data_IF_922441738316
#
_entry.id   IF_922441738316
#
_cell.length_a   1.000
_cell.length_b   1.000
_cell.length_c   1.000
_cell.angle_alpha   90.00
_cell.angle_beta   90.00
_cell.angle_gamma   90.00
#
_symmetry.space_group_name_H-M   'P 1'
#
loop_
_entity.id
_entity.type
_entity.pdbx_description
1 polymer ?
#
# COMPACT_ATOMS: atom_id res chain seq x y z
N UNK A 1 -32.01 -60.29 -31.05
CA UNK A 1 -30.66 -59.33 -31.10
C UNK A 1 -31.31 -58.75 -32.45
N UNK A 2 -31.87 -57.07 -32.90
CA UNK A 2 -31.85 -56.66 -34.14
C UNK A 2 -30.14 -56.71 -34.04
N UNK A 3 -29.40 -57.03 -35.48
CA UNK A 3 -28.22 -56.68 -35.83
C UNK A 3 -28.82 -55.53 -36.69
N UNK A 4 -28.43 -54.43 -36.63
CA UNK A 4 -28.45 -53.07 -36.99
C UNK A 4 -27.55 -53.33 -38.31
N UNK A 5 -27.60 -53.59 -39.53
CA UNK A 5 -26.74 -53.64 -40.81
C UNK A 5 -26.39 -51.98 -40.84
N UNK A 6 -25.64 -50.84 -40.86
CA UNK A 6 -25.32 -50.32 -41.19
C UNK A 6 -24.70 -49.91 -42.74
N UNK A 7 -25.17 -49.01 -43.60
CA UNK A 7 -24.49 -49.04 -44.33
C UNK A 7 -23.35 -48.65 -44.54
N UNK A 8 -22.20 -48.71 -45.55
CA UNK A 8 -20.85 -47.92 -45.15
C UNK A 8 -20.66 -46.23 -45.90
N UNK A 9 -22.24 -45.82 -45.92
CA UNK A 9 -22.44 -44.35 -46.28
C UNK A 9 -22.87 -44.15 -44.80
N UNK A 10 -23.88 -45.09 -44.23
CA UNK A 10 -24.11 -44.28 -42.97
C UNK A 10 -23.14 -44.04 -41.67
N UNK A 11 -22.22 -44.87 -41.96
CA UNK A 11 -20.85 -45.36 -41.18
C UNK A 11 -20.37 -43.71 -41.57
N UNK A 12 -19.96 -43.29 -42.89
CA UNK A 12 -19.24 -42.39 -43.14
C UNK A 12 -20.08 -40.69 -42.85
N UNK A 13 -21.16 -41.01 -42.81
CA UNK A 13 -22.03 -39.63 -42.38
C UNK A 13 -21.57 -39.41 -40.80
N UNK A 14 -22.15 -40.62 -40.40
CA UNK A 14 -21.54 -40.10 -38.96
C UNK A 14 -20.50 -39.75 -38.25
N UNK A 15 -19.39 -40.68 -38.78
CA UNK A 15 -18.20 -40.13 -38.50
C UNK A 15 -17.54 -38.59 -38.84
N UNK A 16 -18.39 -38.04 -39.86
CA UNK A 16 -18.12 -36.78 -40.69
C UNK A 16 -18.85 -35.65 -39.50
N UNK A 17 -20.44 -36.00 -39.31
CA UNK A 17 -21.32 -35.14 -37.65
C UNK A 17 -20.10 -35.05 -36.57
N UNK A 18 -19.64 -36.44 -35.81
CA UNK A 18 -18.84 -36.59 -34.95
C UNK A 18 -17.54 -35.35 -35.21
N UNK A 19 -17.22 -35.50 -36.10
CA UNK A 19 -15.76 -34.62 -35.97
C UNK A 19 -16.19 -33.34 -36.63
N UNK A 20 -17.29 -33.31 -37.14
CA UNK A 20 -17.55 -31.39 -37.26
C UNK A 20 -18.08 -30.88 -35.61
N UNK A 21 -18.85 -32.08 -35.12
CA UNK A 21 -19.48 -31.52 -33.56
C UNK A 21 -17.91 -31.36 -32.94
N UNK A 22 -16.48 -32.21 -32.96
CA UNK A 22 -15.75 -32.25 -31.79
C UNK A 22 -14.69 -30.35 -32.31
N UNK A 23 -14.90 -30.47 -33.86
CA UNK A 23 -14.13 -29.25 -34.13
C UNK A 23 -14.49 -28.07 -33.70
N UNK A 24 -16.27 -27.58 -33.81
CA UNK A 24 -16.88 -26.84 -33.19
C UNK A 24 -17.13 -26.82 -31.58
N UNK A 25 -16.67 -27.79 -31.09
CA UNK A 25 -16.34 -27.81 -29.48
C UNK A 25 -15.06 -27.02 -28.99
N UNK A 26 -13.86 -27.61 -30.02
CA UNK A 26 -12.73 -26.87 -29.66
C UNK A 26 -12.37 -25.61 -30.05
N UNK A 27 -13.23 -25.11 -31.43
CA UNK A 27 -13.33 -23.90 -31.53
C UNK A 27 -13.98 -22.77 -30.40
N UNK A 28 -14.85 -23.62 -29.69
CA UNK A 28 -15.75 -22.95 -28.71
C UNK A 28 -14.99 -22.91 -27.70
N UNK A 29 -14.11 -24.13 -27.17
CA UNK A 29 -13.45 -23.72 -25.53
C UNK A 29 -12.12 -22.78 -25.89
N UNK A 30 -11.44 -23.08 -27.14
CA UNK A 30 -10.45 -21.75 -27.56
C UNK A 30 -11.04 -20.40 -27.51
N UNK A 31 -12.19 -19.82 -28.02
CA UNK A 31 -13.10 -18.82 -27.54
C UNK A 31 -13.29 -18.52 -26.24
N UNK A 32 -13.52 -19.56 -26.08
CA UNK A 32 -13.74 -19.20 -24.00
C UNK A 32 -12.48 -18.56 -23.52
N UNK A 33 -11.82 -19.58 -24.10
CA UNK A 33 -10.23 -19.33 -22.83
C UNK A 33 -9.73 -18.13 -23.37
N UNK A 34 -9.82 -17.88 -24.74
CA UNK A 34 -9.03 -16.46 -25.14
C UNK A 34 -10.19 -14.89 -24.34
N UNK A 35 -11.84 -15.28 -24.26
CA UNK A 35 -12.40 -14.44 -23.45
C UNK A 35 -11.89 -14.40 -21.92
N UNK A 36 -12.02 -15.17 -21.29
CA UNK A 36 -11.50 -15.41 -20.26
C UNK A 36 -10.12 -14.73 -19.75
N UNK A 37 -8.73 -15.01 -20.73
CA UNK A 37 -7.72 -14.57 -20.20
C UNK A 37 -7.86 -12.50 -20.53
N UNK A 38 -8.61 -12.58 -22.02
CA UNK A 38 -8.53 -10.73 -22.14
C UNK A 38 -9.41 -10.00 -20.37
N UNK A 39 -10.72 -10.99 -19.76
CA UNK A 39 -11.00 -10.13 -18.89
C UNK A 39 -10.31 -10.42 -17.80
N UNK A 40 -9.42 -11.51 -17.45
CA UNK A 40 -8.66 -11.24 -16.57
C UNK A 40 -7.68 -10.39 -16.72
N UNK A 41 -6.84 -9.86 -17.65
CA UNK A 41 -6.07 -9.09 -17.93
C UNK A 41 -6.89 -7.24 -17.68
N UNK A 42 -7.88 -7.49 -18.14
CA UNK A 42 -8.67 -6.09 -17.96
C UNK A 42 -9.02 -5.84 -16.54
N UNK A 43 -9.75 -7.03 -15.70
CA UNK A 43 -9.82 -7.02 -14.12
C UNK A 43 -7.93 -6.70 -13.32
N UNK A 44 -6.89 -7.19 -13.85
CA UNK A 44 -6.19 -6.87 -13.25
C UNK A 44 -5.51 -5.52 -13.45
N UNK A 45 -5.22 -5.33 -14.67
CA UNK A 45 -5.26 -3.48 -15.05
C UNK A 45 -5.92 -2.74 -14.06
N UNK A 46 -7.55 -2.80 -13.69
CA UNK A 46 -8.01 -1.99 -13.06
C UNK A 46 -7.92 -2.08 -11.61
N UNK A 47 -7.41 -3.37 -11.14
CA UNK A 47 -7.13 -2.98 -9.35
C UNK A 47 -5.43 -2.10 -9.65
N UNK A 48 -4.58 -2.73 -10.29
CA UNK A 48 -3.50 -1.50 -10.65
C UNK A 48 -3.84 -0.21 -10.71
N UNK A 49 -4.42 0.21 -11.72
CA UNK A 49 -5.09 1.57 -11.38
C UNK A 49 -5.84 1.78 -10.14
N UNK A 50 -6.60 1.03 -9.63
CA UNK A 50 -7.04 1.42 -8.43
C UNK A 50 -5.97 1.35 -6.85
N UNK A 51 -5.09 0.88 -6.86
CA UNK A 51 -3.96 1.26 -6.35
C UNK A 51 -3.03 2.10 -6.26
N UNK A 52 -2.45 2.19 -7.66
CA UNK A 52 -2.10 4.00 -7.87
C UNK A 52 -2.69 4.87 -7.71
N UNK A 53 -4.41 5.11 -8.13
CA UNK A 53 -5.17 5.92 -7.20
C UNK A 53 -5.06 6.32 -5.66
N UNK A 54 -4.99 4.79 -4.68
CA UNK A 54 -5.18 5.23 -3.54
C UNK A 54 -3.58 5.85 -3.08
N UNK A 55 -2.86 5.57 -4.09
CA UNK A 55 -1.34 6.25 -3.02
C UNK A 55 -1.58 7.71 -3.42
N UNK A 56 -2.14 8.45 -4.89
CA UNK A 56 -1.90 9.37 -5.68
C UNK A 56 -3.01 9.94 -4.25
N UNK A 57 -4.11 9.46 -3.83
CA UNK A 57 -5.32 10.11 -2.90
C UNK A 57 -4.85 10.27 -1.61
N UNK A 58 -3.78 8.77 -0.57
CA UNK A 58 -3.08 9.15 0.33
C UNK A 58 -1.74 10.65 0.10
N UNK A 59 -1.24 10.79 -0.96
CA UNK A 59 -0.32 11.74 -1.25
C UNK A 59 -0.90 13.12 -0.95
N UNK A 60 -2.40 13.13 -1.83
CA UNK A 60 -3.06 14.59 -1.57
C UNK A 60 -3.39 14.90 0.21
N UNK A 61 -3.82 13.71 0.38
CA UNK A 61 -4.73 13.73 2.00
C UNK A 61 -3.10 14.27 2.83
N UNK A 62 -2.37 13.68 2.40
CA UNK A 62 -1.07 14.42 3.50
C UNK A 62 -1.03 15.91 3.32
N UNK A 63 -0.79 16.74 2.29
CA UNK A 63 -0.52 17.35 1.97
C UNK A 63 -1.99 18.27 1.90
N UNK A 64 -2.86 18.16 1.96
CA UNK A 64 -4.45 19.04 2.67
C UNK A 64 -4.33 18.81 4.51
N UNK A 65 -4.15 17.82 5.12
CA UNK A 65 -3.81 17.45 6.24
C UNK A 65 -2.67 18.38 6.78
N UNK A 66 -1.68 18.63 6.17
CA UNK A 66 -0.76 19.86 6.68
C UNK A 66 -1.31 21.16 6.96
N UNK A 67 -2.17 21.43 6.00
CA UNK A 67 -2.73 23.16 5.84
C UNK A 67 -3.89 22.93 7.21
N UNK A 68 -3.84 21.80 7.57
CA UNK A 68 -5.16 21.96 9.02
C UNK A 68 -4.61 21.54 10.29
N UNK A 69 -3.48 21.34 10.56
CA UNK A 69 -3.18 20.75 11.53
C UNK A 69 -3.10 19.52 12.30
N UNK A 70 -3.47 18.46 11.52
CA UNK A 70 -4.45 17.42 12.05
C UNK A 70 -3.86 15.96 11.07
N UNK A 71 -3.07 16.07 10.68
CA UNK A 71 -2.23 15.12 9.41
C UNK A 71 -2.90 13.47 9.98
N UNK A 72 -1.86 13.76 11.22
CA UNK A 72 -2.36 12.16 11.96
C UNK A 72 -3.56 11.45 11.79
N UNK A 73 -4.88 12.35 12.58
CA UNK A 73 -6.46 12.05 12.03
C UNK A 73 -6.70 12.03 10.53
N UNK A 74 -6.21 12.77 10.14
CA UNK A 74 -6.82 12.92 8.37
C UNK A 74 -6.38 11.42 7.41
N UNK A 75 -5.15 11.22 8.07
CA UNK A 75 -4.12 9.91 7.22
C UNK A 75 -4.64 8.83 7.79
N UNK A 76 -5.56 8.75 8.91
CA UNK A 76 -6.05 7.90 10.02
C UNK A 76 -7.76 7.42 9.47
N UNK A 77 -8.40 8.54 9.25
CA UNK A 77 -9.72 8.71 8.13
C UNK A 77 -9.47 7.79 7.33
N UNK A 78 -8.67 8.42 6.14
CA UNK A 78 -8.36 7.93 4.71
C UNK A 78 -8.02 6.31 5.06
N UNK A 79 -7.40 5.49 5.97
CA UNK A 79 -6.66 4.34 5.83
C UNK A 79 -8.17 3.79 6.56
N UNK A 80 -8.74 4.23 7.52
CA UNK A 80 -10.12 3.21 7.56
C UNK A 80 -11.04 3.42 6.96
N UNK A 81 -11.38 4.30 6.32
CA UNK A 81 -12.38 4.41 4.92
C UNK A 81 -11.52 3.38 3.80
N UNK A 82 -10.56 3.40 3.87
CA UNK A 82 -9.66 2.52 2.52
C UNK A 82 -9.55 1.35 2.66
N UNK A 83 -9.72 0.96 4.07
CA UNK A 83 -9.38 -0.24 4.47
C UNK A 83 -11.21 -0.79 4.50
N UNK A 84 -11.86 -0.53 4.79
CA UNK A 84 -13.51 -0.40 5.02
C UNK A 84 -14.07 -1.13 3.56
N UNK A 85 -13.89 0.21 2.85
CA UNK A 85 -13.98 -0.15 0.93
C UNK A 85 -13.70 -1.71 0.92
N UNK A 86 -11.86 -1.69 0.88
CA UNK A 86 -11.74 -3.24 0.44
C UNK A 86 -12.26 -4.12 0.82
N UNK A 87 -12.95 -4.16 2.23
CA UNK A 87 -13.29 -5.40 3.07
C UNK A 87 -14.72 -5.57 2.51
N UNK A 88 -15.36 -4.72 1.74
CA UNK A 88 -16.88 -4.50 1.01
C UNK A 88 -16.19 -5.45 0.09
N UNK A 89 -15.52 -5.71 -0.80
CA UNK A 89 -15.20 -6.11 -2.03
C UNK A 89 -14.30 -7.63 -1.49
N UNK A 90 -14.09 -7.90 -0.39
CA UNK A 90 -13.16 -9.47 -0.18
C UNK A 90 -11.66 -9.12 -0.42
N UNK A 91 -11.68 -7.77 -0.24
CA UNK A 91 -10.19 -7.27 -0.19
C UNK A 91 -9.66 -7.22 1.22
N UNK A 92 -8.35 -7.63 1.39
CA UNK A 92 -7.64 -6.63 2.21
C UNK A 92 -6.50 -5.54 1.90
N UNK A 93 -6.69 -4.44 2.75
CA UNK A 93 -5.68 -3.18 2.86
C UNK A 93 -4.70 -3.39 4.12
N UNK A 94 -3.79 -3.69 3.58
CA UNK A 94 -2.87 -3.23 5.18
C UNK A 94 -1.49 -2.14 5.00
N UNK A 95 -1.26 -1.69 5.76
CA UNK A 95 0.52 -0.48 5.97
C UNK A 95 0.73 0.00 6.76
N UNK A 96 1.70 0.55 6.87
CA UNK A 96 2.97 0.98 7.75
C UNK A 96 2.89 2.52 7.09
N UNK A 97 2.33 3.39 7.97
CA UNK A 97 3.05 5.13 7.45
C UNK A 97 4.21 5.62 8.49
N UNK A 98 4.31 6.31 8.26
CA UNK A 98 5.47 7.28 9.04
C UNK A 98 5.45 8.56 8.51
N UNK A 99 5.23 9.46 8.69
CA UNK A 99 5.47 11.23 8.53
C UNK A 99 6.57 12.04 9.52
N UNK A 100 7.21 12.32 9.32
CA UNK A 100 8.33 13.61 9.50
C UNK A 100 8.19 14.62 9.29
N UNK A 101 7.86 15.57 10.24
CA UNK A 101 7.36 17.18 10.51
C UNK A 101 8.93 17.52 10.74
N UNK A 102 9.62 18.03 9.80
CA UNK A 102 10.49 19.21 9.89
C UNK A 102 10.47 20.62 10.03
N UNK A 103 11.12 21.10 11.61
CA UNK A 103 10.47 22.46 11.50
C UNK A 103 11.32 23.56 10.81
N UNK A 104 10.07 24.65 10.75
CA UNK A 104 11.02 25.95 10.07
C UNK A 104 11.82 26.72 10.45
N UNK A 105 12.06 26.39 11.75
CA UNK A 105 12.86 27.47 12.49
C UNK A 105 13.84 27.01 13.39
N UNK A 106 15.38 27.37 13.01
CA UNK A 106 16.53 26.66 13.59
C UNK A 106 15.76 27.48 15.09
N UNK A 107 16.56 26.34 16.41
CA UNK A 107 16.59 26.94 17.62
C UNK A 107 18.17 26.21 17.90
N UNK A 108 19.23 26.89 18.71
CA UNK A 108 20.32 26.26 18.85
C UNK A 108 20.30 25.20 19.44
N UNK A 109 19.49 25.13 20.40
CA UNK A 109 19.02 23.93 21.60
C UNK A 109 18.30 23.54 21.56
N UNK A 110 17.15 23.49 20.95
CA UNK A 110 15.71 22.72 20.83
C UNK A 110 14.98 22.75 19.82
N UNK A 111 15.93 22.20 18.43
CA UNK A 111 15.25 21.74 17.39
C UNK A 111 14.46 20.60 17.60
N UNK A 112 13.17 20.69 17.12
CA UNK A 112 12.24 19.06 17.65
C UNK A 112 11.62 18.78 15.64
N UNK A 113 12.12 17.50 15.63
CA UNK A 113 11.53 16.54 14.83
C UNK A 113 10.29 15.91 15.10
N UNK A 114 8.94 15.78 14.48
CA UNK A 114 7.51 15.28 15.05
C UNK A 114 7.78 14.45 14.47
N UNK A 115 7.51 12.78 14.94
CA UNK A 115 6.99 11.80 13.86
C UNK A 115 6.05 10.79 14.40
N UNK A 116 5.15 10.88 13.58
CA UNK A 116 3.81 9.95 13.29
C UNK A 116 4.19 8.36 12.76
N UNK A 117 4.12 7.62 13.94
CA UNK A 117 4.34 6.40 13.17
C UNK A 117 2.52 5.79 12.92
N UNK A 118 1.92 5.45 11.96
CA UNK A 118 0.91 4.58 12.09
C UNK A 118 0.79 3.34 11.42
N UNK A 119 0.23 2.40 12.27
CA UNK A 119 -0.09 0.62 12.31
C UNK A 119 -0.69 0.59 11.66
N UNK A 120 -1.40 0.16 10.80
CA UNK A 120 -2.80 -0.27 9.89
C UNK A 120 -2.04 -1.53 9.75
N UNK A 121 -1.42 -2.44 9.94
CA UNK A 121 -1.23 -3.94 9.73
C UNK A 121 -2.54 -4.16 10.93
N UNK A 122 -2.36 -5.32 9.84
CA UNK A 122 -3.87 -6.79 10.99
C UNK A 122 -3.27 -7.30 12.19
N UNK A 123 -1.89 -6.61 12.65
CA UNK A 123 -1.38 -7.05 13.64
C UNK A 123 -0.70 -5.68 14.44
N UNK A 124 -0.36 -6.24 15.75
CA UNK A 124 0.21 -5.38 16.47
C UNK A 124 1.49 -5.84 16.12
N UNK A 125 2.41 -4.57 16.30
CA UNK A 125 4.13 -4.33 16.45
C UNK A 125 4.18 -4.63 18.14
N UNK A 126 5.13 -5.55 17.87
CA UNK A 126 5.47 -6.02 19.00
C UNK A 126 7.19 -5.24 19.11
N UNK A 127 7.36 -4.94 18.65
CA UNK A 127 8.86 -4.00 18.83
C UNK A 127 9.01 -2.77 17.30
N UNK A 128 9.03 -1.12 17.85
CA UNK A 128 9.26 -0.23 16.98
C UNK A 128 10.48 0.56 18.02
N UNK A 129 11.30 0.65 17.02
CA UNK A 129 12.75 1.23 17.34
C UNK A 129 13.15 2.93 16.23
N UNK A 130 13.14 3.61 16.45
CA UNK A 130 13.22 4.83 16.22
C UNK A 130 14.74 5.43 16.41
N UNK A 131 15.53 5.95 15.48
CA UNK A 131 16.89 6.17 15.25
C UNK A 131 17.06 7.35 14.33
N UNK A 132 17.39 8.84 15.18
CA UNK A 132 17.65 10.05 14.54
C UNK A 132 18.64 10.76 14.96
N UNK A 133 19.54 11.12 14.31
CA UNK A 133 20.89 11.50 14.30
C UNK A 133 21.41 10.73 16.18
N UNK A 134 21.66 9.80 15.52
CA UNK A 134 21.70 8.90 17.30
C UNK A 134 21.25 9.01 18.34
N UNK A 135 20.18 9.63 18.58
CA UNK A 135 19.38 9.39 19.36
C UNK A 135 18.36 8.33 18.96
N UNK A 136 18.02 7.09 20.42
CA UNK A 136 17.07 5.95 20.03
C UNK A 136 15.94 6.44 20.54
N UNK A 137 15.01 6.06 20.40
CA UNK A 137 13.52 6.15 20.45
C UNK A 137 12.80 4.42 20.99
N UNK A 138 12.81 3.52 21.63
CA UNK A 138 12.14 2.23 22.00
C UNK A 138 10.88 2.29 22.57
N UNK A 139 9.77 1.65 21.57
CA UNK A 139 8.42 0.81 22.11
C UNK A 139 8.45 -0.18 22.09
N UNK A 140 7.88 -1.21 23.31
CA UNK A 140 7.63 -2.31 23.38
C UNK A 140 6.06 -2.65 22.69
N UNK A 141 4.91 -1.78 22.38
CA UNK A 141 4.33 -2.15 21.54
C UNK A 141 3.54 -0.72 20.76
N UNK A 142 3.34 -0.98 19.53
CA UNK A 142 2.42 -0.35 18.95
C UNK A 142 0.83 -1.27 18.38
N UNK A 143 0.06 -0.78 18.81
CA UNK A 143 -1.60 -1.43 18.80
C UNK A 143 -1.99 -1.81 16.84
N UNK A 144 -2.39 -2.29 16.43
CA UNK A 144 -3.44 -2.37 15.44
C UNK A 144 -4.11 -0.87 15.53
N UNK A 145 -4.03 -0.49 14.01
CA UNK A 145 -4.73 0.60 13.79
C UNK A 145 -4.80 1.96 14.85
N UNK A 146 -3.71 1.92 15.29
CA UNK A 146 -3.10 2.72 15.66
C UNK A 146 -1.88 3.95 15.38
N UNK A 147 -2.23 5.10 16.13
CA UNK A 147 -1.14 5.88 16.00
C UNK A 147 -0.17 5.99 16.84
N UNK A 148 1.50 6.01 16.85
CA UNK A 148 2.31 6.77 17.89
C UNK A 148 3.05 7.92 17.40
N UNK A 149 2.73 8.95 18.41
CA UNK A 149 3.12 10.64 18.07
C UNK A 149 4.46 10.52 18.84
N UNK A 150 5.70 10.81 18.35
CA UNK A 150 6.90 11.58 19.71
C UNK A 150 7.65 12.44 18.45
N UNK A 151 8.56 13.00 19.66
CA UNK A 151 9.41 13.41 18.96
C UNK A 151 10.66 13.60 19.52
N UNK A 152 11.99 14.31 18.66
CA UNK A 152 13.65 14.17 18.99
C UNK A 152 13.82 15.66 18.79
N UNK A 153 13.94 15.68 20.38
CA UNK A 153 14.90 17.34 20.22
C UNK A 153 16.76 16.61 20.19
N UNK A 154 16.85 17.98 19.49
CA UNK A 154 18.69 18.08 18.85
C UNK A 154 18.27 18.83 19.06
N UNK A 155 20.11 19.82 18.34
CA UNK A 155 20.58 20.81 18.74
C UNK A 155 21.09 20.68 17.13
N UNK A 156 21.05 21.93 16.33
CA UNK A 156 21.48 21.55 15.18
C UNK A 156 21.66 23.62 14.80
N UNK A 157 22.92 24.07 14.20
CA UNK A 157 23.07 25.58 13.48
C UNK A 157 22.81 25.65 12.35
N UNK A 158 22.64 24.42 11.49
CA UNK A 158 22.44 25.24 10.14
C UNK A 158 21.90 23.87 9.46
N UNK A 159 20.97 23.74 8.17
CA UNK A 159 20.43 23.43 7.25
C UNK A 159 21.04 22.09 7.26
N UNK A 160 20.93 20.73 7.47
CA UNK A 160 21.80 19.53 7.35
C UNK A 160 19.85 18.39 6.98
N UNK A 161 21.10 17.19 6.31
CA UNK A 161 20.45 15.78 5.96
C UNK A 161 20.71 14.86 6.78
N UNK A 162 19.90 14.81 7.62
CA UNK A 162 19.28 13.26 8.20
C UNK A 162 18.54 12.56 7.92
N UNK A 163 19.30 11.44 8.71
CA UNK A 163 18.29 10.27 8.63
C UNK A 163 17.61 9.63 9.65
N UNK A 164 16.23 9.31 9.05
CA UNK A 164 15.40 8.82 10.34
C UNK A 164 15.09 7.21 9.89
N UNK A 165 15.65 6.51 10.66
CA UNK A 165 15.25 5.13 10.63
C UNK A 165 14.35 4.22 11.68
N UNK A 166 14.02 4.07 10.82
CA UNK A 166 12.66 2.98 11.53
C UNK A 166 12.89 1.69 11.04
N UNK A 167 12.89 0.67 12.74
CA UNK A 167 12.63 -0.22 12.67
C UNK A 167 11.58 -1.11 13.46
N UNK A 168 10.63 -1.71 12.54
CA UNK A 168 9.81 -2.66 13.33
C UNK A 168 9.68 -4.08 13.09
N UNK A 169 9.08 -5.12 14.24
CA UNK A 169 8.54 -5.80 14.55
C UNK A 169 7.31 -6.49 14.54
N UNK A 170 6.63 -7.30 13.65
CA UNK A 170 5.66 -7.49 13.84
C UNK A 170 5.29 -8.45 15.20
N UNK A 171 3.63 -8.97 15.97
CA UNK A 171 3.76 -10.22 16.69
C UNK A 171 3.82 -11.24 16.06
N UNK A 172 3.19 -12.03 15.21
CA UNK A 172 3.85 -13.22 14.58
C UNK A 172 5.21 -13.29 14.50
N UNK A 173 6.16 -12.24 14.33
CA UNK A 173 7.09 -12.61 14.81
C UNK A 173 8.30 -12.80 13.12
N UNK A 174 7.28 -13.20 12.03
CA UNK A 174 7.33 -13.33 10.71
C UNK A 174 8.31 -12.10 10.43
N UNK A 175 7.82 -10.91 10.09
CA UNK A 175 8.33 -9.63 9.36
C UNK A 175 9.01 -8.33 10.25
N UNK A 176 10.23 -8.72 10.47
CA UNK A 176 11.23 -7.22 10.33
C UNK A 176 11.51 -6.19 9.74
N UNK A 177 11.50 -5.22 9.62
CA UNK A 177 11.48 -4.40 8.97
C UNK A 177 12.45 -2.52 9.15
N UNK A 178 13.13 -2.49 7.91
CA UNK A 178 14.17 -1.53 8.21
C UNK A 178 14.02 -0.66 6.96
N UNK A 179 13.74 0.91 7.51
CA UNK A 179 13.44 1.79 6.76
C UNK A 179 14.32 2.93 7.02
N UNK A 180 14.64 3.32 5.92
CA UNK A 180 15.54 4.89 6.05
C UNK A 180 14.93 6.09 5.40
N UNK A 181 14.19 7.36 6.13
CA UNK A 181 13.24 7.91 5.55
C UNK A 181 14.41 9.24 5.52
N UNK A 182 14.84 10.07 4.58
CA UNK A 182 15.72 11.29 4.42
C UNK A 182 14.92 12.30 5.24
N UNK A 183 14.96 13.18 5.99
CA UNK A 183 14.66 14.27 6.37
C UNK A 183 15.70 15.44 6.22
N UNK A 184 15.10 16.51 6.12
CA UNK A 184 16.35 17.55 5.59
C UNK A 184 15.58 18.33 6.91
N UNK A 185 16.67 19.48 7.56
CA UNK A 185 16.37 20.09 8.56
C UNK A 185 16.46 21.47 8.25
N UNK A 186 15.58 22.28 8.41
CA UNK A 186 15.96 23.66 8.12
C UNK A 186 14.97 24.34 6.98
N UNK A 187 14.48 23.23 6.11
CA UNK A 187 13.10 23.96 5.31
C UNK A 187 12.34 22.89 6.23
N UNK A 188 10.98 23.94 5.99
CA UNK A 188 10.11 23.81 6.60
C UNK A 188 9.42 22.50 5.39
N UNK A 189 9.43 21.19 5.75
CA UNK A 189 9.19 20.29 4.96
C UNK A 189 8.53 19.05 5.65
N UNK A 190 7.57 18.51 5.28
CA UNK A 190 6.74 17.31 5.56
C UNK A 190 7.35 16.03 4.82
N UNK A 191 8.06 14.84 5.03
CA UNK A 191 8.59 13.98 4.81
C UNK A 191 7.91 12.54 5.26
N UNK A 192 7.15 11.91 4.39
CA UNK A 192 6.31 10.61 4.35
C UNK A 192 6.75 9.30 3.83
N UNK A 193 6.90 8.26 4.57
CA UNK A 193 7.08 6.86 4.03
C UNK A 193 5.88 6.47 4.49
N UNK A 194 5.42 5.01 3.37
CA UNK A 194 4.30 4.43 3.17
C UNK A 194 5.25 2.77 2.74
N UNK A 195 4.76 1.49 3.52
CA UNK A 195 4.53 0.32 2.83
C UNK A 195 3.09 0.35 3.04
N UNK A 196 2.89 0.18 1.66
CA UNK A 196 1.26 -0.43 1.82
C UNK A 196 0.80 -1.70 0.88
N UNK A 197 0.50 -2.93 0.94
CA UNK A 197 -0.21 -3.92 0.72
C UNK A 197 -1.59 -4.02 0.59
N UNK A 198 -2.31 -4.34 -0.89
CA UNK A 198 -3.56 -4.87 -0.69
C UNK A 198 -3.51 -6.31 -1.83
N UNK A 199 -4.54 -6.97 -1.62
CA UNK A 199 -4.40 -8.39 -1.82
C UNK A 199 -5.44 -8.40 -1.79
N UNK A 200 -6.37 -9.37 -2.70
CA UNK A 200 -7.53 -10.09 -2.95
C UNK A 200 -7.54 -11.63 -2.97
N UNK A 201 -8.07 -12.63 -3.53
CA UNK A 201 -8.25 -13.90 -3.59
C UNK A 201 -7.29 -13.66 -5.31
N UNK A 202 -7.07 -13.17 -5.94
CA UNK A 202 -6.22 -12.61 -7.20
C UNK A 202 -5.06 -12.25 -7.16
N UNK A 203 -4.70 -11.31 -6.95
CA UNK A 203 -3.87 -10.56 -6.78
C UNK A 203 -3.24 -10.07 -5.68
N UNK A 204 -1.93 -9.76 -5.07
CA UNK A 204 -1.07 -9.24 -3.75
C UNK A 204 -0.64 -7.88 -4.74
N UNK A 205 -0.92 -6.96 -4.26
CA UNK A 205 0.11 -5.23 -4.68
C UNK A 205 1.15 -4.79 -3.24
N UNK A 206 2.03 -4.94 -3.62
CA UNK A 206 2.85 -3.96 -2.39
C UNK A 206 3.62 -2.85 -2.93
N UNK A 207 3.46 -1.86 -2.48
CA UNK A 207 4.87 -0.65 -2.74
C UNK A 207 4.57 -0.01 -1.37
N UNK A 208 6.16 0.32 -1.47
CA UNK A 208 6.55 1.14 -0.72
C UNK A 208 7.17 2.75 -1.61
N UNK A 209 6.80 3.41 -0.67
CA UNK A 209 7.12 4.91 -1.60
C UNK A 209 7.28 6.34 -0.37
N UNK A 210 8.26 6.87 -1.05
CA UNK A 210 8.61 8.62 0.18
C UNK A 210 7.68 9.46 -0.50
N UNK A 211 7.40 10.17 -0.20
CA UNK A 211 7.09 11.39 -0.40
C UNK A 211 7.51 13.06 0.37
N UNK A 212 8.28 13.71 -0.11
CA UNK A 212 8.32 14.98 0.34
C UNK A 212 7.38 16.31 0.25
N UNK A 213 7.26 16.76 0.95
CA UNK A 213 6.22 18.04 0.53
C UNK A 213 6.95 19.55 1.14
N UNK A 214 7.50 20.35 0.03
CA UNK A 214 7.50 21.61 0.79
C UNK A 214 6.12 22.37 1.56
N UNK A 215 6.55 22.81 2.58
CA UNK A 215 5.50 23.73 3.39
C UNK A 215 5.41 25.24 3.08
N UNK A 216 4.63 25.49 2.54
CA UNK A 216 4.47 27.08 2.12
C UNK A 216 4.40 27.61 3.07
N UNK A 217 5.06 28.62 2.98
CA UNK A 217 5.05 29.68 4.51
C UNK A 217 3.87 30.75 4.81
N UNK A 218 2.69 30.02 4.29
CA UNK A 218 1.28 30.46 4.39
C UNK A 218 0.58 29.67 5.83
N UNK A 219 1.08 30.13 6.57
CA UNK A 219 0.51 29.87 7.72
C UNK A 219 0.74 31.34 8.13
N UNK A 220 -0.55 31.87 7.86
CA UNK A 220 -0.98 33.23 8.67
C UNK A 220 -1.43 32.96 10.54
N UNK A 221 -0.35 33.26 11.31
CA UNK A 221 0.06 33.12 12.95
C UNK A 221 -1.35 33.83 13.09
#
# INVERSE_FOLDING_TARGET
LHVVHMSKGQVFIIIAIITVTVLVLIRTSLNLADILESKRFFELGLERQEFQNIRGEMAKTIQISYNQTNISANVNDFFVFTKQAFLSRSGIFTGVGVVAESPMVFQSTNTRLNVTVMNYLDEDMSSLNLTFNSNQQNFTAVPRSSNLVTNFTFSTASSQNYSLIVAYRVSSGNTSENITIPVEIGTAKLTSFFDIRMSNNRLEQKDKFIQTFLLNNTRKV
#
